data_IF_796952268781
#
_entry.id   IF_796952268781
#
_cell.length_a   1.000
_cell.length_b   1.000
_cell.length_c   1.000
_cell.angle_alpha   90.00
_cell.angle_beta   90.00
_cell.angle_gamma   90.00
#
_symmetry.space_group_name_H-M   'P 1'
#
loop_
_entity.id
_entity.type
_entity.pdbx_description
1 polymer ?
#
# COMPACT_ATOMS: atom_id res chain seq x y z
N UNK A 1 12.37 -10.32 1.74
CA UNK A 1 10.73 -10.02 2.05
C UNK A 1 11.26 -8.37 2.55
N UNK A 2 11.08 -7.19 1.51
CA UNK A 2 10.59 -5.70 1.94
C UNK A 2 9.57 -5.72 3.10
N UNK A 3 9.81 -5.60 4.14
CA UNK A 3 8.76 -5.51 5.43
C UNK A 3 8.63 -3.80 5.66
N UNK A 4 7.47 -3.56 5.50
CA UNK A 4 7.26 -1.76 5.66
C UNK A 4 7.24 -1.78 7.22
N UNK A 5 8.27 -1.27 7.52
CA UNK A 5 7.90 -0.37 8.96
C UNK A 5 6.91 0.50 9.32
N UNK A 6 6.02 0.25 10.59
CA UNK A 6 4.88 0.78 10.81
C UNK A 6 3.56 0.26 11.41
N UNK A 7 2.00 0.59 11.02
CA UNK A 7 1.26 0.19 11.73
C UNK A 7 0.07 0.00 11.00
N UNK A 8 -0.85 -1.28 10.93
CA UNK A 8 -2.26 -1.12 10.11
C UNK A 8 -3.22 -0.66 11.61
N UNK A 9 -3.81 0.19 11.08
CA UNK A 9 -4.99 0.71 12.54
C UNK A 9 -5.98 -0.52 12.75
N UNK A 10 -6.41 -0.70 13.09
CA UNK A 10 -7.56 -1.73 13.48
C UNK A 10 -8.58 -0.74 14.32
N UNK A 11 -8.70 -0.27 15.16
CA UNK A 11 -9.75 0.69 15.53
C UNK A 11 -9.13 1.95 15.68
N UNK A 12 -10.22 2.90 15.71
CA UNK A 12 -9.95 4.37 15.92
C UNK A 12 -10.84 4.77 17.20
N UNK A 13 -10.20 4.71 18.51
CA UNK A 13 -10.70 5.12 19.58
C UNK A 13 -10.86 6.58 19.81
N UNK A 14 -11.33 6.79 20.99
CA UNK A 14 -11.88 8.49 20.96
C UNK A 14 -10.61 9.30 21.43
N UNK A 15 -11.31 10.28 21.73
CA UNK A 15 -9.96 11.50 22.94
C UNK A 15 -9.48 11.19 23.99
N UNK A 16 -8.64 10.45 24.09
CA UNK A 16 -7.36 10.69 24.73
C UNK A 16 -7.45 12.02 25.46
N UNK A 17 -7.06 12.36 26.79
CA UNK A 17 -7.37 13.14 27.70
C UNK A 17 -6.43 14.58 26.82
N UNK A 18 -6.71 15.51 26.04
CA UNK A 18 -6.12 16.43 25.42
C UNK A 18 -5.81 16.33 24.04
N UNK A 19 -6.54 16.62 22.85
CA UNK A 19 -6.72 16.83 21.30
C UNK A 19 -5.63 15.82 20.72
N UNK A 20 -5.45 14.56 21.13
CA UNK A 20 -4.46 13.14 20.93
C UNK A 20 -5.90 12.45 20.11
N UNK A 21 -5.61 11.58 19.39
CA UNK A 21 -6.14 10.40 18.96
C UNK A 21 -6.00 9.30 19.03
N UNK A 22 -6.50 8.45 20.30
CA UNK A 22 -6.11 6.99 20.32
C UNK A 22 -6.56 6.45 19.11
N UNK A 23 -5.89 5.60 18.66
CA UNK A 23 -5.85 4.23 18.04
C UNK A 23 -5.06 3.01 18.02
N UNK A 24 -6.32 1.59 18.10
CA UNK A 24 -5.77 0.47 18.29
C UNK A 24 -5.17 0.40 16.83
N UNK A 25 -3.89 -0.98 16.86
CA UNK A 25 -2.76 -0.83 15.81
C UNK A 25 -2.14 -2.28 16.06
N UNK A 26 -1.84 -3.08 14.50
CA UNK A 26 -1.23 -4.28 14.22
C UNK A 26 0.24 -3.52 14.01
N UNK A 27 1.28 -3.85 14.75
CA UNK A 27 2.26 -4.04 13.68
C UNK A 27 2.96 -4.69 12.51
N UNK A 28 3.08 -3.88 11.35
CA UNK A 28 3.32 -4.34 10.38
C UNK A 28 4.80 -5.12 10.15
N UNK A 29 5.90 -4.60 10.68
CA UNK A 29 6.87 -5.39 10.82
C UNK A 29 7.99 -3.84 11.36
N UNK A 30 9.28 -4.33 12.10
CA UNK A 30 10.51 -3.13 12.20
C UNK A 30 10.12 -2.94 13.26
N UNK A 31 11.07 -2.64 14.38
CA UNK A 31 10.82 -1.32 15.37
C UNK A 31 10.87 -0.13 14.82
N UNK A 32 10.06 0.75 16.13
CA UNK A 32 9.96 2.29 15.45
C UNK A 32 11.51 2.66 16.25
N UNK A 33 12.13 3.80 14.97
CA UNK A 33 13.15 4.61 15.55
C UNK A 33 12.44 5.69 16.70
N UNK A 34 12.85 5.74 17.71
CA UNK A 34 12.27 6.81 18.48
C UNK A 34 12.64 8.24 17.22
N UNK A 35 11.26 9.35 17.21
CA UNK A 35 11.86 10.64 16.78
C UNK A 35 11.38 10.39 15.43
N UNK A 36 11.42 8.94 14.43
CA UNK A 36 10.78 8.79 13.18
C UNK A 36 9.78 9.97 12.86
N UNK A 37 9.80 10.29 11.80
CA UNK A 37 8.51 10.81 10.60
C UNK A 37 7.52 9.60 10.47
N UNK A 38 6.55 9.66 10.71
CA UNK A 38 5.29 8.81 9.95
C UNK A 38 4.27 9.55 9.02
N UNK A 39 3.82 9.18 8.51
CA UNK A 39 2.82 9.34 7.29
C UNK A 39 1.39 8.26 7.73
N UNK A 40 0.37 9.13 7.38
CA UNK A 40 -0.83 8.14 7.39
C UNK A 40 -0.79 7.91 5.72
N UNK A 41 -1.51 7.04 5.55
CA UNK A 41 -1.82 6.07 4.45
C UNK A 41 -3.12 5.69 4.25
N UNK A 42 -4.31 6.68 3.05
CA UNK A 42 -3.85 7.08 2.06
C UNK A 42 -4.12 8.56 2.38
N UNK A 43 -3.09 9.27 1.22
CA UNK A 43 -3.00 10.46 1.63
C UNK A 43 -2.22 11.04 1.58
N UNK A 44 -0.84 10.06 3.02
CA UNK A 44 0.33 11.34 3.18
C UNK A 44 0.80 12.31 3.90
N UNK A 45 -0.64 12.23 4.80
CA UNK A 45 -0.83 12.68 5.61
C UNK A 45 0.16 13.17 7.26
N UNK A 46 1.20 13.96 7.24
CA UNK A 46 2.15 14.25 8.55
C UNK A 46 1.20 13.84 9.58
N UNK A 47 1.74 12.58 10.73
CA UNK A 47 1.69 12.10 11.61
C UNK A 47 2.72 12.08 13.08
N UNK A 48 2.63 12.39 13.85
CA UNK A 48 3.34 12.12 14.99
C UNK A 48 2.68 11.22 15.85
N UNK A 49 3.60 10.51 16.06
CA UNK A 49 3.55 8.97 17.23
C UNK A 49 4.03 9.59 18.18
N UNK A 50 2.92 10.02 19.64
CA UNK A 50 3.35 10.94 20.88
C UNK A 50 3.51 9.70 22.07
N UNK A 51 3.20 8.29 21.79
CA UNK A 51 3.45 7.42 22.65
C UNK A 51 2.93 6.39 21.90
N UNK A 52 3.32 5.08 22.79
CA UNK A 52 2.86 3.41 21.93
C UNK A 52 3.12 2.87 22.86
N UNK A 53 2.43 1.92 23.26
CA UNK A 53 2.05 0.89 24.17
C UNK A 53 1.29 -0.57 23.64
N UNK A 54 1.81 -1.38 24.05
CA UNK A 54 2.09 -2.50 23.33
C UNK A 54 0.92 -3.92 24.53
N UNK A 55 0.07 -4.18 24.02
CA UNK A 55 -1.08 -5.03 24.80
C UNK A 55 -1.34 -6.08 23.99
N UNK A 56 -1.00 -7.34 24.40
CA UNK A 56 -0.88 -8.67 23.72
C UNK A 56 -0.05 -8.35 22.60
N UNK A 57 -0.90 -8.57 21.79
CA UNK A 57 -0.53 -8.98 19.75
C UNK A 57 -0.79 -6.96 19.45
N UNK A 58 -1.56 -6.70 20.26
CA UNK A 58 -1.69 -5.21 19.80
C UNK A 58 -1.21 -4.45 20.22
N UNK A 59 -0.97 -2.98 19.22
CA UNK A 59 -0.21 -2.04 20.22
C UNK A 59 -1.61 -0.56 20.63
N UNK A 60 -1.55 0.00 21.00
CA UNK A 60 -2.22 1.43 21.35
C UNK A 60 -1.16 2.75 21.36
N UNK A 61 -1.42 3.47 19.76
CA UNK A 61 -0.57 4.59 19.60
C UNK A 61 -1.77 6.08 20.06
N UNK A 62 -0.71 7.00 20.71
CA UNK A 62 -1.45 8.32 20.51
C UNK A 62 -0.66 8.77 19.72
N UNK A 63 -1.98 9.74 18.58
CA UNK A 63 -0.85 10.33 17.79
C UNK A 63 -1.68 11.48 17.57
N UNK A 64 -0.95 12.57 16.63
CA UNK A 64 -1.02 14.09 16.80
C UNK A 64 -0.50 14.22 14.76
N UNK A 65 -1.35 15.51 14.23
CA UNK A 65 -1.06 15.69 12.61
C UNK A 65 -2.27 15.54 11.62
N UNK A 66 -3.00 14.60 11.90
CA UNK A 66 -4.06 14.16 11.56
C UNK A 66 -5.68 14.25 11.83
N UNK A 67 -6.72 14.82 11.88
CA UNK A 67 -8.29 14.93 12.34
C UNK A 67 -8.30 13.48 12.34
N UNK A 68 -9.27 13.27 13.61
CA UNK A 68 -10.02 11.44 13.72
C UNK A 68 -11.04 11.19 12.43
N UNK A 69 -11.57 12.42 11.51
CA UNK A 69 -12.56 12.11 10.92
C UNK A 69 -11.62 11.21 9.45
N UNK A 70 -10.39 11.67 9.25
CA UNK A 70 -9.68 10.90 8.19
C UNK A 70 -9.19 9.78 8.38
N UNK A 71 -9.08 9.46 9.42
CA UNK A 71 -8.75 7.84 10.49
C UNK A 71 -10.15 6.79 9.99
N UNK A 72 -9.66 5.46 9.50
CA UNK A 72 -10.31 4.81 9.27
C UNK A 72 -9.18 3.32 9.40
N UNK A 73 -10.30 2.08 10.21
CA UNK A 73 -9.64 0.62 10.44
C UNK A 73 -9.09 0.55 9.10
N UNK A 74 -8.48 -0.10 9.16
CA UNK A 74 -6.98 -0.63 7.97
C UNK A 74 -6.38 0.50 6.85
N UNK A 75 -6.49 1.77 7.40
CA UNK A 75 -5.27 2.46 7.13
C UNK A 75 -4.22 2.56 8.14
N UNK A 76 -2.95 3.04 7.36
CA UNK A 76 -1.61 2.31 7.21
C UNK A 76 -0.92 3.89 8.22
N UNK A 77 -0.39 3.71 9.22
CA UNK A 77 0.79 4.34 9.79
C UNK A 77 2.55 4.12 9.39
N UNK A 78 2.99 4.62 8.35
CA UNK A 78 4.09 4.35 7.99
C UNK A 78 5.86 5.25 8.39
N UNK A 79 7.02 4.80 8.11
CA UNK A 79 7.75 6.04 8.01
C UNK A 79 7.67 6.32 6.89
N UNK A 80 7.89 8.02 6.96
CA UNK A 80 7.93 9.06 5.68
C UNK A 80 8.72 8.67 4.35
N UNK A 81 10.26 8.37 5.29
CA UNK A 81 11.39 7.20 4.25
C UNK A 81 11.11 5.87 3.74
N UNK A 82 9.78 5.56 3.47
CA UNK A 82 9.44 4.79 2.67
C UNK A 82 8.85 4.69 1.41
N UNK A 83 9.46 4.00 0.39
CA UNK A 83 9.13 4.63 -1.02
C UNK A 83 7.89 4.06 -1.39
N UNK A 84 7.00 4.61 -0.72
CA UNK A 84 5.38 4.23 -1.16
C UNK A 84 4.89 5.56 -2.13
N UNK A 85 3.86 4.82 -3.42
CA UNK A 85 3.49 6.29 -3.79
C UNK A 85 2.40 6.00 -3.78
N UNK A 86 1.53 7.03 -4.19
CA UNK A 86 0.07 7.15 -4.20
C UNK A 86 -0.11 7.38 -5.64
N UNK A 87 -0.86 6.48 -6.96
CA UNK A 87 -0.79 6.57 -8.04
C UNK A 87 -1.66 5.58 -8.95
N UNK A 88 -2.36 6.00 -10.04
CA UNK A 88 -2.88 5.29 -10.56
C UNK A 88 -2.60 3.98 -11.40
N UNK A 89 -1.58 4.19 -11.58
CA UNK A 89 -0.95 3.12 -12.60
C UNK A 89 0.08 2.58 -12.27
N UNK A 90 0.51 0.84 -12.21
CA UNK A 90 1.60 0.45 -11.92
C UNK A 90 2.61 -0.62 -13.17
N UNK A 91 3.58 -0.89 -13.42
CA UNK A 91 4.18 -1.65 -14.32
C UNK A 91 4.64 -2.77 -13.27
N UNK A 92 4.11 -3.76 -14.18
CA UNK A 92 3.96 -5.46 -13.27
C UNK A 92 4.71 -6.29 -13.74
N UNK A 93 5.27 -7.18 -13.22
CA UNK A 93 5.84 -8.37 -13.37
C UNK A 93 5.10 -9.58 -14.21
N UNK A 94 5.57 -9.76 -15.10
CA UNK A 94 4.30 -10.74 -16.17
C UNK A 94 4.42 -12.03 -15.36
N UNK A 95 3.38 -12.90 -15.46
CA UNK A 95 3.01 -14.27 -14.39
C UNK A 95 3.78 -15.17 -15.77
N UNK A 96 4.22 -14.94 -16.52
CA UNK A 96 4.23 -16.11 -17.87
C UNK A 96 3.14 -15.94 -18.32
N UNK A 97 1.81 -15.85 -18.08
CA UNK A 97 0.53 -16.37 -18.24
C UNK A 97 -0.11 -15.24 -19.40
N UNK A 98 -1.30 -15.37 -20.34
CA UNK A 98 -1.55 -14.34 -21.27
C UNK A 98 -2.13 -13.57 -20.60
N UNK A 99 -2.17 -11.97 -21.17
CA UNK A 99 -2.38 -10.58 -20.53
C UNK A 99 -4.23 -11.11 -20.06
N UNK A 100 -4.52 -10.23 -19.06
CA UNK A 100 -6.39 -10.27 -18.95
C UNK A 100 -6.82 -9.28 -19.42
N UNK A 101 -7.30 -10.01 -20.79
CA UNK A 101 -8.24 -8.65 -21.89
C UNK A 101 -9.37 -7.57 -21.00
N UNK A 102 -9.83 -8.18 -19.75
CA UNK A 102 -10.69 -7.63 -19.46
C UNK A 102 -10.34 -6.77 -18.04
N UNK A 103 -11.21 -6.05 -17.57
CA UNK A 103 -11.30 -4.82 -16.27
C UNK A 103 -11.48 -5.93 -14.86
N UNK A 104 -10.22 -6.56 -14.77
CA UNK A 104 -10.36 -7.79 -13.39
C UNK A 104 -10.21 -6.88 -12.27
N UNK A 105 -10.49 -7.77 -10.79
CA UNK A 105 -11.19 -7.06 -9.57
C UNK A 105 -9.44 -7.17 -9.00
N UNK A 106 -9.04 -6.60 -8.87
CA UNK A 106 -7.98 -5.77 -8.04
C UNK A 106 -7.82 -5.75 -6.45
N UNK A 107 -7.17 -6.62 -5.83
CA UNK A 107 -7.24 -6.94 -4.34
C UNK A 107 -5.18 -7.37 -4.52
N UNK A 108 -5.41 -6.13 -3.39
CA UNK A 108 -3.74 -6.20 -3.01
C UNK A 108 -3.33 -4.58 -2.22
N UNK A 109 -1.92 -4.72 -2.04
CA UNK A 109 -1.66 -3.28 -1.38
C UNK A 109 -0.46 -3.73 -0.86
N UNK A 110 -0.02 -2.57 0.25
CA UNK A 110 0.91 -1.92 0.85
C UNK A 110 1.09 -3.60 2.08
N UNK A 111 0.52 -4.23 2.57
CA UNK A 111 0.66 -5.45 3.38
C UNK A 111 -0.24 -6.66 2.92
N UNK A 112 -0.07 -7.82 3.43
CA UNK A 112 -0.91 -8.87 3.32
C UNK A 112 -2.22 -8.76 3.80
N UNK A 113 -2.50 -7.97 5.21
CA UNK A 113 -3.67 -7.77 5.88
C UNK A 113 -4.62 -6.15 5.20
N UNK A 114 -3.73 -5.55 4.37
CA UNK A 114 -3.89 -4.59 3.41
C UNK A 114 -5.34 -5.32 2.23
N UNK A 115 -4.24 -6.20 1.88
CA UNK A 115 -5.07 -7.02 0.85
C UNK A 115 -6.09 -7.85 1.23
N UNK A 116 -6.69 -7.83 2.95
CA UNK A 116 -7.68 -8.39 3.10
C UNK A 116 -8.89 -7.92 3.63
N UNK A 117 -8.95 -6.64 3.49
CA UNK A 117 -9.82 -5.87 4.19
C UNK A 117 -11.04 -4.97 2.77
N UNK A 118 -10.24 -4.56 1.94
CA UNK A 118 -10.84 -3.43 0.95
C UNK A 118 -10.23 -4.15 -0.68
N UNK A 119 -11.19 -4.22 -1.88
CA UNK A 119 -11.16 -4.05 -2.67
C UNK A 119 -10.62 -2.55 -3.59
N UNK A 120 -9.45 -2.78 -4.30
CA UNK A 120 -8.62 -1.56 -4.82
C UNK A 120 -9.89 -1.31 -6.11
N UNK A 121 -10.20 -1.80 -6.80
CA UNK A 121 -10.72 -1.33 -7.87
C UNK A 121 -11.15 -2.62 -9.08
N UNK A 122 -11.54 -2.32 -10.34
CA UNK A 122 -11.45 -2.73 -11.24
C UNK A 122 -10.39 -2.29 -11.89
N UNK A 123 -9.07 -3.34 -12.42
CA UNK A 123 -7.99 -2.48 -13.34
C UNK A 123 -7.81 -2.91 -14.86
N UNK A 124 -7.91 -2.00 -15.53
CA UNK A 124 -7.30 -2.11 -16.98
C UNK A 124 -5.89 -2.20 -17.32
N UNK A 125 -5.52 -3.64 -17.96
CA UNK A 125 -4.47 -3.97 -18.56
C UNK A 125 -4.10 -3.70 -19.44
N UNK A 126 -2.90 -3.34 -19.80
CA UNK A 126 -2.05 -3.39 -21.25
C UNK A 126 -0.52 -3.68 -20.96
N UNK A 127 -0.40 -4.93 -22.57
CA UNK A 127 1.05 -5.48 -22.47
C UNK A 127 2.15 -4.03 -22.81
N UNK A 128 3.16 -3.88 -21.95
CA UNK A 128 4.49 -2.91 -22.28
C UNK A 128 5.72 -3.35 -22.62
N UNK A 129 5.65 -4.16 -24.13
CA UNK A 129 6.87 -4.93 -24.05
C UNK A 129 6.91 -6.37 -23.29
N UNK A 130 7.82 -6.25 -22.48
CA UNK A 130 7.94 -7.51 -21.65
C UNK A 130 7.42 -7.33 -20.36
N UNK A 131 6.59 -6.64 -19.74
CA UNK A 131 5.83 -5.74 -18.71
C UNK A 131 4.46 -5.87 -18.70
N UNK A 132 3.73 -5.89 -17.82
CA UNK A 132 2.33 -5.70 -17.35
C UNK A 132 2.13 -4.15 -17.00
N UNK A 133 1.47 -3.33 -18.00
CA UNK A 133 0.94 -2.05 -17.07
C UNK A 133 -0.37 -2.09 -16.65
N UNK A 134 -0.42 -2.09 -15.30
CA UNK A 134 -2.38 -1.65 -14.78
C UNK A 134 -2.82 -0.28 -14.59
N UNK A 135 -3.99 0.03 -14.65
CA UNK A 135 -4.55 1.39 -14.19
C UNK A 135 -5.97 1.33 -13.20
N UNK A 136 -5.92 2.03 -12.39
CA UNK A 136 -6.81 2.05 -11.69
C UNK A 136 -7.40 3.30 -11.63
N UNK A 137 -8.84 3.17 -10.98
CA UNK A 137 -10.11 3.93 -11.11
C UNK A 137 -9.73 5.26 -10.23
N UNK A 138 -9.08 5.05 -9.46
CA UNK A 138 -8.55 5.98 -8.19
C UNK A 138 -7.08 5.40 -7.72
N UNK A 139 -6.32 6.62 -7.41
CA UNK A 139 -5.14 6.59 -6.87
C UNK A 139 -5.35 5.24 -5.79
N UNK A 140 -3.76 4.43 -5.68
CA UNK A 140 -3.91 3.60 -4.68
C UNK A 140 -2.43 3.26 -4.08
N UNK A 141 -2.17 3.53 -3.20
CA UNK A 141 -0.92 3.49 -2.39
C UNK A 141 0.00 2.35 -2.97
N UNK A 142 0.88 2.23 -3.14
CA UNK A 142 1.95 1.10 -3.82
C UNK A 142 3.64 1.33 -3.61
N UNK A 143 4.39 0.43 -3.51
CA UNK A 143 6.19 0.35 -3.40
C UNK A 143 6.47 -0.65 -4.23
N UNK A 144 7.48 -0.75 -4.89
CA UNK A 144 8.52 -1.38 -6.10
C UNK A 144 8.24 -3.01 -5.02
N UNK A 145 7.81 -4.22 -5.28
CA UNK A 145 7.89 -5.23 -4.77
C UNK A 145 6.42 -5.62 -4.27
N UNK A 146 5.82 -4.43 -4.30
CA UNK A 146 4.08 -4.93 -3.80
C UNK A 146 3.45 -6.23 -4.59
N UNK A 147 2.87 -7.04 -3.74
CA UNK A 147 2.36 -7.97 -4.71
C UNK A 147 1.05 -7.60 -4.91
N UNK A 148 0.18 -7.61 -5.66
CA UNK A 148 -1.34 -7.31 -6.23
C UNK A 148 -1.72 -8.86 -6.62
N UNK A 149 -2.74 -9.10 -6.08
CA UNK A 149 -3.48 -10.38 -5.94
C UNK A 149 -5.13 -9.77 -7.32
N UNK A 150 -5.08 -10.27 -8.78
CA UNK A 150 -5.80 -9.89 -9.20
C UNK A 150 -7.00 -11.26 -9.66
N UNK A 151 -7.93 -11.28 -9.61
CA UNK A 151 -9.09 -11.97 -10.10
C UNK A 151 -9.66 -11.86 -11.16
N UNK A 152 -9.67 -12.74 -11.97
CA UNK A 152 -10.08 -12.76 -13.70
C UNK A 152 -11.94 -13.05 -13.36
N UNK A 153 -11.92 -13.37 -14.61
CA UNK A 153 -13.55 -13.93 -15.12
C UNK A 153 -13.47 -15.32 -14.41
N UNK A 154 -13.09 -15.91 -14.23
CA UNK A 154 -12.77 -17.01 -13.60
C UNK A 154 -12.26 -17.06 -12.37
N UNK A 155 -12.39 -16.28 -11.59
CA UNK A 155 -12.40 -16.02 -10.11
C UNK A 155 -10.66 -16.61 -9.56
N UNK A 156 -9.91 -17.25 -10.48
CA UNK A 156 -8.76 -17.45 -10.10
C UNK A 156 -7.45 -16.70 -9.51
N UNK A 157 -7.28 -16.69 -8.97
CA UNK A 157 -6.15 -15.23 -8.07
C UNK A 157 -4.67 -15.48 -8.68
N UNK A 158 -4.30 -14.40 -9.38
CA UNK A 158 -3.04 -14.71 -10.45
C UNK A 158 -2.42 -13.39 -9.18
N UNK A 159 -1.45 -13.50 -8.96
CA UNK A 159 -0.41 -12.86 -7.88
C UNK A 159 0.82 -12.09 -9.47
N UNK A 160 0.69 -10.46 -9.04
CA UNK A 160 1.97 -10.07 -9.80
C UNK A 160 2.52 -9.19 -9.10
N UNK A 161 4.09 -8.90 -9.12
CA UNK A 161 5.13 -8.22 -8.59
C UNK A 161 5.23 -6.60 -9.25
N UNK A 162 5.09 -5.69 -8.37
CA UNK A 162 4.85 -4.31 -8.94
C UNK A 162 6.57 -3.84 -9.03
N UNK A 163 6.78 -3.89 -10.60
CA UNK A 163 8.32 -3.68 -10.59
C UNK A 163 8.14 -1.93 -10.60
N UNK A 164 7.38 -1.08 -10.60
CA UNK A 164 7.15 0.34 -10.94
C UNK A 164 6.18 1.19 -10.36
N UNK A 165 5.87 1.50 -9.17
CA UNK A 165 5.06 2.39 -8.97
C UNK A 165 4.35 3.92 -9.91
N UNK A 166 3.33 3.84 -10.84
CA UNK A 166 3.18 4.88 -11.66
C UNK A 166 3.80 3.92 -12.92
N UNK A 167 4.01 4.66 -14.58
CA UNK A 167 4.62 4.48 -15.47
C UNK A 167 5.82 5.48 -15.23
N UNK A 168 6.99 4.62 -15.63
CA UNK A 168 8.44 5.02 -15.91
C UNK A 168 8.49 5.89 -17.05
N UNK A 169 10.08 7.18 -17.10
CA UNK A 169 9.56 7.80 -18.28
C UNK A 169 9.76 7.29 -20.13
N UNK A 170 9.97 7.20 -20.83
CA UNK A 170 10.11 6.84 -22.10
C UNK A 170 11.27 5.77 -22.29
N UNK A 171 12.63 6.95 -21.74
CA UNK A 171 13.76 6.24 -21.48
C UNK A 171 14.11 4.96 -20.27
N UNK A 172 13.65 5.94 -19.34
CA UNK A 172 13.58 4.16 -18.31
C UNK A 172 12.39 2.97 -18.85
N UNK A 173 11.48 3.43 -19.50
CA UNK A 173 10.95 1.80 -19.67
C UNK A 173 11.53 1.55 -20.87
N UNK A 174 12.84 2.12 -21.93
CA UNK A 174 13.29 1.41 -23.07
C UNK A 174 14.19 0.90 -22.56
N UNK A 175 14.86 1.56 -21.50
CA UNK A 175 16.20 0.68 -20.76
C UNK A 175 15.69 -0.81 -19.99
N UNK A 176 14.42 -1.00 -19.45
CA UNK A 176 13.78 -1.95 -18.35
C UNK A 176 13.60 -3.06 -19.21
N UNK A 177 12.73 -2.73 -20.34
CA UNK A 177 12.51 -3.74 -21.54
C UNK A 177 13.70 -4.35 -22.46
N UNK A 178 14.40 -3.43 -21.90
CA UNK A 178 16.25 -4.03 -22.73
C UNK A 178 16.95 -5.16 -21.78
N UNK A 179 16.54 -4.82 -20.52
CA UNK A 179 17.04 -5.91 -19.56
C UNK A 179 16.03 -7.01 -19.10
N UNK A 180 15.15 -6.61 -20.20
CA UNK A 180 14.03 -7.71 -19.77
C UNK A 180 13.73 -8.87 -21.16
N UNK A 181 15.13 -8.48 -21.85
CA UNK A 181 15.31 -9.53 -23.08
C UNK A 181 16.86 -10.48 -22.75
#
# INVERSE_FOLDING_TARGET
MLVIPGFRILKVESRGSGKLTEIVCESIAGGLEEGADFQFIPGFKPVKIKSVVKNGEDYRLRIKGIARSSLFAGGMIISSKWPVTETREALLLPDGKPVPLETEIVRGGLCPDFNRERFIGRGSFHLEGSFLSIQFPKPFPMFPGAVLTILGANRVPRKFTVVWPGMPSQDERRKLNNMAR
#
